data_IF_244893427644
#
_entry.id   IF_244893427644
#
_cell.length_a   1.000
_cell.length_b   1.000
_cell.length_c   1.000
_cell.angle_alpha   90.00
_cell.angle_beta   90.00
_cell.angle_gamma   90.00
#
_symmetry.space_group_name_H-M   'P 1'
#
loop_
_entity.id
_entity.type
_entity.pdbx_description
1 polymer ?
#
# COMPACT_ATOMS: atom_id res chain seq x y z
N UNK A 1 -19.39 -6.88 14.49
CA UNK A 1 -19.04 -7.07 16.44
C UNK A 1 -18.41 -5.72 16.42
N UNK A 2 -19.04 -5.44 17.49
CA UNK A 2 -18.72 -3.90 17.75
C UNK A 2 -17.76 -3.91 19.30
N UNK A 3 -16.48 -2.62 18.94
CA UNK A 3 -16.02 -2.13 20.15
C UNK A 3 -16.58 -2.56 21.41
N UNK A 4 -17.73 -1.84 21.52
CA UNK A 4 -18.61 -1.63 22.75
C UNK A 4 -19.15 -3.02 23.39
N UNK A 5 -19.57 -3.65 22.01
CA UNK A 5 -20.09 -5.41 22.51
C UNK A 5 -18.81 -6.27 23.23
N UNK A 6 -17.72 -6.07 22.82
CA UNK A 6 -16.40 -6.61 23.49
C UNK A 6 -16.11 -5.97 24.50
N UNK A 7 -16.15 -4.88 25.20
CA UNK A 7 -16.16 -3.88 26.17
C UNK A 7 -16.76 -4.75 27.61
N UNK A 8 -18.21 -4.82 26.99
CA UNK A 8 -19.01 -5.12 27.61
C UNK A 8 -19.50 -7.00 27.84
N UNK A 9 -18.27 -7.66 27.07
CA UNK A 9 -17.99 -8.86 27.38
C UNK A 9 -19.27 -9.88 27.08
N UNK A 10 -19.91 -9.25 26.16
CA UNK A 10 -21.23 -10.02 25.75
C UNK A 10 -21.32 -9.96 24.25
N UNK A 11 -20.43 -10.95 23.81
CA UNK A 11 -20.57 -11.27 22.25
C UNK A 11 -21.02 -12.73 21.77
N UNK A 12 -22.30 -12.77 21.45
CA UNK A 12 -23.45 -13.29 21.23
C UNK A 12 -23.25 -14.08 19.62
N UNK A 13 -22.03 -14.48 19.36
CA UNK A 13 -21.59 -15.17 18.29
C UNK A 13 -20.79 -16.38 18.84
N UNK A 14 -20.45 -17.85 17.83
CA UNK A 14 -19.53 -18.58 18.16
C UNK A 14 -18.24 -18.22 18.33
N UNK A 15 -17.63 -18.47 19.37
CA UNK A 15 -15.71 -18.06 19.82
C UNK A 15 -16.40 -16.76 20.66
N UNK A 16 -17.13 -16.34 21.00
CA UNK A 16 -17.36 -15.17 21.36
C UNK A 16 -16.01 -14.81 22.66
N UNK A 17 -16.01 -15.70 23.66
CA UNK A 17 -14.95 -15.50 24.96
C UNK A 17 -13.62 -15.55 24.08
N UNK A 18 -13.03 -16.37 22.84
CA UNK A 18 -11.94 -16.14 22.60
C UNK A 18 -11.61 -15.09 21.84
N UNK A 19 -12.71 -14.95 21.23
CA UNK A 19 -12.66 -13.33 20.33
C UNK A 19 -12.48 -12.11 21.51
N UNK A 20 -13.12 -12.26 22.25
CA UNK A 20 -12.67 -11.34 22.99
C UNK A 20 -11.16 -10.76 24.19
N UNK A 21 -10.96 -12.28 24.48
CA UNK A 21 -9.31 -12.75 24.65
C UNK A 21 -8.86 -12.05 23.59
N UNK A 22 -8.23 -12.91 22.45
CA UNK A 22 -7.67 -12.33 21.57
C UNK A 22 -7.54 -10.75 21.48
N UNK A 23 -8.90 -10.34 21.30
CA UNK A 23 -9.04 -8.63 21.31
C UNK A 23 -8.29 -7.82 22.12
N UNK A 24 -8.34 -8.24 23.05
CA UNK A 24 -7.79 -8.04 24.82
C UNK A 24 -5.97 -8.61 24.69
N UNK A 25 -5.50 -9.33 23.46
CA UNK A 25 -4.41 -9.28 23.67
C UNK A 25 -3.83 -8.64 22.72
N UNK A 26 -4.14 -8.51 21.48
CA UNK A 26 -4.20 -7.89 20.35
C UNK A 26 -3.68 -6.72 20.93
N UNK A 27 -4.97 -5.53 21.59
CA UNK A 27 -4.74 -4.12 22.65
C UNK A 27 -3.25 -4.18 23.39
N UNK A 28 -3.00 -5.41 23.38
CA UNK A 28 -1.59 -5.17 24.34
C UNK A 28 -0.45 -5.37 23.20
N UNK A 29 -0.84 -6.02 22.03
CA UNK A 29 0.61 -5.89 21.34
C UNK A 29 0.90 -4.61 21.02
N UNK A 30 -0.89 -3.90 20.12
CA UNK A 30 -0.98 -2.98 19.71
C UNK A 30 -0.04 -1.53 20.72
N UNK A 31 -0.41 -1.68 21.44
CA UNK A 31 0.52 -0.62 22.84
C UNK A 31 1.51 -0.55 22.94
N UNK A 32 2.53 -2.13 22.91
CA UNK A 32 3.53 -2.21 23.37
C UNK A 32 4.41 -1.59 21.67
N UNK A 33 4.01 -2.06 20.24
CA UNK A 33 4.63 -0.83 19.55
C UNK A 33 4.21 0.04 19.52
N UNK A 34 3.35 0.62 19.85
CA UNK A 34 2.92 2.15 19.71
C UNK A 34 4.32 2.64 20.69
N UNK A 35 4.48 2.05 22.00
CA UNK A 35 5.72 2.56 22.64
C UNK A 35 6.98 2.16 22.36
N UNK A 36 6.80 1.26 21.27
CA UNK A 36 8.27 1.52 20.53
C UNK A 36 8.39 2.44 19.44
N UNK A 37 7.42 2.43 18.76
CA UNK A 37 7.31 3.45 17.34
C UNK A 37 7.32 5.01 18.09
N UNK A 38 6.60 5.29 19.31
CA UNK A 38 6.72 6.85 19.93
C UNK A 38 5.38 7.34 19.56
N UNK A 39 4.65 6.58 18.36
CA UNK A 39 2.92 7.48 18.14
C UNK A 39 2.32 6.63 17.87
N UNK A 40 1.17 6.47 18.18
CA UNK A 40 0.01 5.69 17.75
C UNK A 40 -0.56 4.87 16.27
N UNK A 41 -0.98 4.41 16.50
CA UNK A 41 -1.29 3.47 15.04
C UNK A 41 -2.38 4.66 14.45
N UNK A 42 -2.02 4.97 13.09
CA UNK A 42 -3.25 5.88 12.13
C UNK A 42 -4.19 5.29 12.33
N UNK A 43 -5.30 6.12 12.82
CA UNK A 43 -7.13 5.64 12.62
C UNK A 43 -7.80 6.58 11.38
N UNK A 44 -8.24 5.42 11.29
CA UNK A 44 -10.08 6.32 10.37
C UNK A 44 -8.77 6.15 8.13
N UNK A 45 -8.22 5.03 8.31
CA UNK A 45 -8.46 5.30 7.20
C UNK A 45 -8.96 4.03 6.45
N UNK A 46 -10.08 4.67 4.97
CA UNK A 46 -10.76 3.87 4.19
C UNK A 46 -10.60 3.18 3.11
N UNK A 47 -10.54 2.09 3.51
CA UNK A 47 -10.68 1.20 2.06
C UNK A 47 -11.78 1.34 1.03
N UNK A 48 -11.23 1.44 -0.52
CA UNK A 48 -12.23 2.13 -1.01
C UNK A 48 -12.30 1.32 -1.99
N UNK A 49 -13.79 0.56 -2.47
CA UNK A 49 -14.06 -0.60 -3.42
C UNK A 49 -15.23 0.34 -4.56
N UNK A 50 -14.75 -0.07 -5.77
CA UNK A 50 -15.36 0.32 -7.30
C UNK A 50 -15.93 -1.26 -7.32
N UNK A 51 -17.16 -0.95 -8.00
CA UNK A 51 -18.58 -2.39 -8.10
C UNK A 51 -19.09 -1.54 -9.44
N UNK A 52 -19.31 -2.24 -10.52
CA UNK A 52 -20.50 -1.96 -11.63
C UNK A 52 -21.61 -2.50 -11.36
N UNK A 53 -22.49 -1.84 -11.14
CA UNK A 53 -23.85 -2.30 -11.11
C UNK A 53 -24.67 -2.27 -12.89
N UNK A 54 -25.09 -3.85 -13.51
CA UNK A 54 -25.40 -3.68 -14.61
C UNK A 54 -24.22 -4.25 -15.30
N UNK A 55 -24.63 -4.26 -16.67
CA UNK A 55 -24.10 -4.88 -17.96
C UNK A 55 -24.04 -4.11 -18.89
N UNK A 56 -22.82 -4.33 -19.57
CA UNK A 56 -22.40 -3.23 -20.89
C UNK A 56 -22.11 -1.93 -20.80
N UNK A 57 -21.92 -1.03 -21.12
CA UNK A 57 -21.47 -0.02 -21.42
C UNK A 57 -22.11 1.33 -20.21
N UNK A 58 -23.11 0.83 -20.05
CA UNK A 58 -24.48 2.06 -19.26
C UNK A 58 -24.28 1.27 -17.65
N UNK A 59 -23.08 0.18 -17.48
CA UNK A 59 -23.23 -0.15 -16.09
C UNK A 59 -22.82 1.29 -15.08
N UNK A 60 -23.11 1.69 -14.39
CA UNK A 60 -22.95 2.06 -13.12
C UNK A 60 -22.04 2.05 -12.18
N UNK A 61 -21.15 2.95 -11.91
CA UNK A 61 -20.01 2.41 -11.22
C UNK A 61 -20.43 2.98 -9.54
N UNK A 62 -19.85 1.92 -8.83
CA UNK A 62 -20.77 2.21 -7.49
C UNK A 62 -19.57 2.44 -6.67
N UNK A 63 -19.34 3.11 -5.92
CA UNK A 63 -18.13 3.61 -4.92
C UNK A 63 -18.65 3.71 -3.40
N UNK A 64 -17.73 2.23 -2.78
CA UNK A 64 -18.15 2.16 -1.22
C UNK A 64 -16.50 2.39 -0.21
N UNK A 65 -16.68 2.80 0.46
CA UNK A 65 -15.48 3.11 1.69
C UNK A 65 -16.05 2.36 2.94
N UNK A 66 -15.19 1.57 3.37
CA UNK A 66 -14.88 0.59 4.47
C UNK A 66 -13.66 0.77 5.34
N UNK A 67 -14.57 2.18 6.41
CA UNK A 67 -13.36 2.48 6.96
C UNK A 67 -12.82 1.33 8.16
N UNK A 68 -11.43 1.34 7.90
CA UNK A 68 -10.07 0.23 8.99
C UNK A 68 -10.54 0.97 10.70
N UNK A 69 -10.39 0.01 11.15
CA UNK A 69 -10.02 -0.23 12.68
C UNK A 69 -11.36 -0.82 13.29
N UNK A 70 -12.12 -1.21 12.57
CA UNK A 70 -12.80 -2.18 13.29
C UNK A 70 -12.32 -3.49 14.52
N UNK A 71 -12.78 -3.94 15.40
CA UNK A 71 -12.10 -5.10 16.40
C UNK A 71 -11.64 -6.33 15.33
N UNK A 72 -12.16 -6.66 14.71
CA UNK A 72 -11.86 -7.42 13.74
C UNK A 72 -10.30 -7.61 13.05
N UNK A 73 -10.86 -6.16 12.34
CA UNK A 73 -9.75 -5.81 11.61
C UNK A 73 -7.91 -5.47 12.62
N UNK A 74 -8.53 -5.39 13.63
CA UNK A 74 -6.91 -4.70 14.46
C UNK A 74 -6.40 -6.34 14.83
N UNK A 75 -7.58 -7.02 15.42
CA UNK A 75 -6.97 -8.79 15.85
C UNK A 75 -6.24 -9.28 14.74
N UNK A 76 -7.09 -9.39 13.45
CA UNK A 76 -6.39 -9.91 12.07
C UNK A 76 -4.56 -9.56 12.39
N UNK A 77 -4.78 -8.08 11.96
CA UNK A 77 -3.32 -7.21 11.65
C UNK A 77 -2.34 -7.80 12.83
N UNK A 78 -2.76 -7.30 13.86
CA UNK A 78 -1.80 -7.69 14.92
C UNK A 78 -1.64 -9.01 15.08
N UNK A 79 -2.28 -9.92 14.89
CA UNK A 79 -1.81 -11.40 14.75
C UNK A 79 -1.16 -12.18 13.83
N UNK A 80 -1.08 -10.87 12.91
CA UNK A 80 0.06 -11.42 11.86
C UNK A 80 1.36 -10.62 11.97
N UNK A 81 1.23 -9.47 12.73
CA UNK A 81 2.28 -8.80 12.62
C UNK A 81 3.37 -9.40 13.73
N UNK A 82 2.36 -10.14 14.85
CA UNK A 82 3.19 -10.72 16.24
C UNK A 82 3.50 -12.28 15.21
N UNK A 83 3.33 -13.07 14.24
CA UNK A 83 3.70 -14.03 13.84
C UNK A 83 4.84 -13.54 13.05
N UNK A 84 4.70 -12.92 12.05
CA UNK A 84 5.66 -12.27 11.05
C UNK A 84 7.02 -11.81 11.48
N UNK A 85 6.75 -11.21 13.13
CA UNK A 85 8.12 -10.32 14.19
C UNK A 85 8.83 -11.53 14.47
N UNK A 86 7.72 -12.36 15.40
CA UNK A 86 8.11 -13.98 15.75
C UNK A 86 9.14 -14.81 14.86
N UNK A 87 9.22 -14.81 13.86
CA UNK A 87 9.61 -15.98 12.89
C UNK A 87 10.03 -15.14 12.36
N UNK A 88 10.50 -13.70 12.48
CA UNK A 88 11.66 -12.56 12.06
C UNK A 88 12.60 -13.00 12.70
N UNK A 89 12.23 -13.01 14.08
CA UNK A 89 13.35 -12.99 15.03
C UNK A 89 13.83 -14.13 15.15
N UNK A 90 12.97 -15.61 14.83
CA UNK A 90 13.39 -16.84 15.37
C UNK A 90 14.59 -17.24 14.08
N UNK A 91 14.38 -16.73 13.08
CA UNK A 91 15.31 -16.68 11.78
C UNK A 91 16.70 -16.23 12.16
N UNK A 92 16.64 -15.31 12.16
CA UNK A 92 17.91 -14.31 12.79
C UNK A 92 18.59 -14.96 13.88
N UNK A 93 18.11 -15.20 15.05
CA UNK A 93 18.64 -16.14 15.96
C UNK A 93 18.95 -17.21 15.64
N UNK A 94 18.94 -17.98 14.51
CA UNK A 94 19.03 -19.13 14.10
C UNK A 94 20.44 -18.89 13.04
N UNK A 95 20.56 -17.90 12.83
CA UNK A 95 21.64 -17.85 11.17
C UNK A 95 20.71 -18.59 10.39
N UNK A 96 19.31 -18.51 10.03
CA UNK A 96 18.88 -18.84 9.09
C UNK A 96 18.27 -17.69 8.13
N UNK A 97 18.77 -17.90 6.86
CA UNK A 97 18.85 -17.23 5.67
C UNK A 97 17.05 -16.92 5.55
N UNK A 98 16.51 -15.74 5.54
CA UNK A 98 15.08 -15.18 5.71
C UNK A 98 15.00 -14.10 4.61
N UNK A 99 13.92 -13.44 4.31
CA UNK A 99 13.51 -12.52 3.46
C UNK A 99 12.51 -11.39 4.54
N UNK A 100 13.04 -10.22 4.88
CA UNK A 100 12.47 -9.40 5.28
C UNK A 100 12.07 -8.24 5.01
N UNK A 101 11.32 -7.49 5.58
CA UNK A 101 10.73 -6.02 5.32
C UNK A 101 11.47 -5.21 6.10
N UNK A 102 12.25 -4.34 6.00
CA UNK A 102 13.15 -3.81 6.88
C UNK A 102 12.83 -2.15 6.68
N UNK A 103 12.23 -1.30 7.85
CA UNK A 103 12.29 0.49 7.29
C UNK A 103 13.27 0.72 8.64
N UNK A 104 14.34 1.64 8.05
CA UNK A 104 14.94 2.68 9.45
C UNK A 104 15.35 3.83 8.42
N UNK A 105 14.42 4.94 9.16
CA UNK A 105 14.37 6.10 8.52
C UNK A 105 13.83 6.40 7.21
N UNK A 106 12.54 6.65 6.81
CA UNK A 106 12.37 6.38 5.42
C UNK A 106 11.24 5.29 4.52
N UNK A 107 12.14 4.65 3.46
CA UNK A 107 11.40 4.05 2.44
C UNK A 107 11.51 2.25 3.19
N UNK A 108 10.05 1.31 3.00
CA UNK A 108 10.51 0.58 3.36
C UNK A 108 10.87 -0.77 2.56
N UNK A 109 12.14 -1.24 2.65
CA UNK A 109 12.86 -2.41 1.84
C UNK A 109 12.76 -3.50 2.04
N UNK A 110 12.09 -4.07 1.11
CA UNK A 110 12.40 -6.10 0.86
C UNK A 110 14.39 -6.54 1.19
N UNK A 111 14.55 -7.13 1.71
CA UNK A 111 16.10 -7.33 2.33
C UNK A 111 15.95 -9.04 2.64
N UNK A 112 17.50 -9.47 2.55
CA UNK A 112 18.23 -10.86 2.97
C UNK A 112 18.39 -10.62 4.46
N UNK A 113 18.99 -9.38 4.62
CA UNK A 113 19.34 -8.37 6.05
C UNK A 113 18.59 -8.54 7.09
N UNK A 114 18.17 -9.39 8.30
CA UNK A 114 17.58 -9.12 9.48
C UNK A 114 17.45 -7.38 9.89
N UNK A 115 16.51 -6.39 10.22
CA UNK A 115 16.44 -5.27 10.99
C UNK A 115 15.05 -5.06 11.24
N UNK A 116 14.90 -3.64 11.84
CA UNK A 116 13.49 -3.21 12.45
C UNK A 116 12.79 -2.94 11.45
N UNK A 117 11.62 -2.41 11.46
CA UNK A 117 10.47 -2.05 10.68
C UNK A 117 9.88 -0.99 12.11
N UNK A 118 10.81 0.29 11.35
CA UNK A 118 10.14 1.24 12.31
C UNK A 118 8.85 1.95 12.63
N UNK A 119 8.17 1.90 11.45
CA UNK A 119 6.95 2.25 10.90
C UNK A 119 5.73 1.21 11.46
N UNK A 120 5.80 -0.14 11.64
CA UNK A 120 5.10 -1.02 12.83
C UNK A 120 5.98 -1.09 14.09
N UNK A 121 6.70 -0.86 14.29
CA UNK A 121 7.03 -0.84 15.85
C UNK A 121 7.54 -2.40 16.25
N UNK A 122 8.61 -3.10 15.54
CA UNK A 122 9.30 -4.21 15.54
C UNK A 122 10.24 -4.26 15.23
N UNK A 123 11.60 -5.27 15.94
CA UNK A 123 12.62 -5.23 15.57
C UNK A 123 13.48 -5.98 14.46
N UNK A 124 12.09 -7.25 14.13
CA UNK A 124 11.93 -8.47 12.82
C UNK A 124 10.82 -8.20 11.99
N UNK A 125 11.03 -8.30 10.61
CA UNK A 125 9.54 -8.26 10.13
C UNK A 125 9.50 -9.39 8.98
N UNK A 126 9.54 -10.53 9.27
CA UNK A 126 9.52 -11.36 7.62
C UNK A 126 8.09 -12.15 7.85
N UNK A 127 8.04 -12.04 6.39
CA UNK A 127 6.29 -11.70 5.53
C UNK A 127 6.41 -13.91 5.42
N UNK A 128 5.08 -14.19 6.23
CA UNK A 128 5.21 -15.79 6.03
C UNK A 128 3.59 -15.88 6.35
N UNK A 129 2.89 -15.26 6.18
CA UNK A 129 1.62 -15.09 6.89
C UNK A 129 0.70 -15.69 5.49
N UNK A 130 0.95 -15.24 4.66
CA UNK A 130 0.27 -14.87 2.70
C UNK A 130 0.94 -16.18 1.85
N UNK A 131 1.14 -16.58 2.14
CA UNK A 131 2.44 -17.55 0.98
C UNK A 131 1.02 -18.13 -0.40
N UNK A 132 -0.04 -17.61 -0.40
CA UNK A 132 -1.12 -18.40 -1.57
C UNK A 132 -0.65 -17.01 -2.39
N UNK A 133 -0.46 -15.86 -2.19
CA UNK A 133 -0.49 -14.53 -2.69
C UNK A 133 0.63 -13.87 -2.99
N UNK A 134 1.76 -14.34 -2.26
CA UNK A 134 3.16 -13.73 -1.72
C UNK A 134 4.26 -14.63 -1.98
N UNK A 135 4.86 -14.73 -3.00
CA UNK A 135 6.03 -15.65 -3.05
C UNK A 135 6.69 -15.80 -2.11
N UNK A 136 7.36 -14.50 -1.61
CA UNK A 136 8.51 -14.75 -0.24
C UNK A 136 7.99 -14.66 0.99
N UNK A 137 6.65 -14.83 1.23
CA UNK A 137 5.92 -15.64 2.36
C UNK A 137 6.41 -17.24 2.44
N UNK A 138 6.46 -18.05 0.89
CA UNK A 138 6.18 -19.05 0.98
C UNK A 138 7.76 -19.45 1.00
N UNK A 139 8.68 -18.44 0.68
CA UNK A 139 10.64 -18.89 0.91
C UNK A 139 10.59 -19.05 2.30
N UNK A 140 10.21 -17.93 3.17
CA UNK A 140 10.00 -17.78 4.42
C UNK A 140 9.49 -19.25 5.03
N UNK A 141 8.42 -19.19 4.75
CA UNK A 141 8.10 -20.57 5.12
C UNK A 141 8.93 -22.14 5.02
N UNK A 142 9.12 -22.23 3.74
CA UNK A 142 10.09 -23.18 3.52
C UNK A 142 11.24 -23.34 4.47
N UNK A 143 11.71 -21.61 4.53
CA UNK A 143 12.91 -22.10 5.66
C UNK A 143 12.53 -22.24 6.65
N UNK A 144 11.52 -21.91 7.37
CA UNK A 144 11.06 -22.53 8.74
C UNK A 144 10.94 -23.43 8.78
N UNK A 145 10.05 -24.30 8.02
CA UNK A 145 10.09 -25.60 7.86
C UNK A 145 11.34 -26.78 7.59
N UNK A 146 11.98 -26.41 7.07
CA UNK A 146 13.30 -27.15 6.14
C UNK A 146 14.03 -27.19 8.57
N UNK A 147 14.01 -25.86 8.94
CA UNK A 147 14.83 -25.87 9.84
C UNK A 147 14.38 -26.46 11.05
N UNK A 148 12.85 -26.48 11.13
CA UNK A 148 12.00 -27.26 12.50
C UNK A 148 12.55 -28.83 12.47
N UNK A 149 12.25 -28.82 10.99
CA UNK A 149 12.42 -30.70 10.46
C UNK A 149 14.12 -31.12 10.93
N UNK A 150 14.63 -30.11 11.35
CA UNK A 150 16.58 -30.48 11.17
C UNK A 150 17.24 -30.84 9.84
N UNK A 151 16.11 -30.32 8.82
CA UNK A 151 16.97 -30.90 7.53
C UNK A 151 17.38 -29.19 7.04
N UNK A 152 18.57 -29.20 5.75
CA UNK A 152 18.68 -28.15 5.34
C UNK A 152 17.68 -27.11 4.76
N UNK A 153 18.34 -26.15 5.47
CA UNK A 153 17.34 -24.63 4.91
C UNK A 153 17.47 -24.78 2.96
N UNK A 154 16.70 -24.64 2.09
CA UNK A 154 16.77 -24.27 0.89
C UNK A 154 18.08 -23.40 0.33
N UNK A 155 17.46 -21.72 1.53
CA UNK A 155 18.86 -21.03 0.97
C UNK A 155 19.28 -20.67 1.80
N UNK A 156 20.71 -19.97 1.74
CA UNK A 156 21.87 -19.97 2.66
C UNK A 156 22.23 -17.93 2.58
N UNK A 157 22.68 -17.93 3.51
CA UNK A 157 22.92 -16.13 3.66
C UNK A 157 23.95 -15.95 2.64
N UNK A 158 23.41 -14.91 1.95
CA UNK A 158 24.25 -14.32 0.54
C UNK A 158 24.11 -15.16 -0.38
N UNK A 159 22.78 -15.71 -0.34
CA UNK A 159 22.24 -16.75 -1.72
C UNK A 159 21.95 -16.32 -2.97
N UNK A 160 22.80 -15.82 -3.86
CA UNK A 160 22.21 -15.62 -5.05
C UNK A 160 20.72 -15.30 -5.81
N UNK A 161 20.29 -16.83 -6.02
CA UNK A 161 19.12 -17.11 -6.23
C UNK A 161 17.30 -16.07 -4.87
N UNK A 162 18.02 -16.08 -3.61
CA UNK A 162 17.38 -15.41 -2.37
C UNK A 162 17.13 -13.47 -3.03
N UNK A 163 18.44 -13.56 -3.86
CA UNK A 163 17.98 -11.99 -4.13
C UNK A 163 17.25 -11.67 -5.15
N UNK A 164 17.89 -12.26 -6.22
CA UNK A 164 17.20 -12.60 -7.47
C UNK A 164 15.41 -12.84 -7.34
N UNK A 165 14.86 -13.38 -6.31
CA UNK A 165 13.63 -13.92 -5.59
C UNK A 165 13.34 -12.11 -5.51
N UNK A 166 13.66 -11.69 -4.25
CA UNK A 166 13.69 -10.36 -3.48
C UNK A 166 13.78 -9.78 -4.67
N UNK A 167 14.29 -9.18 -5.65
CA UNK A 167 14.24 -8.18 -6.63
C UNK A 167 13.35 -8.35 -7.52
N UNK A 168 12.73 -9.87 -8.12
CA UNK A 168 12.09 -10.02 -8.62
C UNK A 168 10.57 -9.52 -7.89
N UNK A 169 10.27 -9.60 -6.92
CA UNK A 169 9.22 -9.64 -6.17
C UNK A 169 9.18 -8.19 -5.98
N UNK A 170 10.37 -7.38 -5.83
CA UNK A 170 10.14 -5.94 -5.42
C UNK A 170 9.35 -5.24 -6.77
N UNK A 171 9.77 -5.52 -7.81
CA UNK A 171 9.52 -4.98 -9.01
C UNK A 171 8.11 -5.56 -9.88
N UNK A 172 7.58 -6.32 -9.45
CA UNK A 172 6.59 -7.44 -9.61
C UNK A 172 5.22 -6.55 -8.85
N UNK A 173 5.58 -6.16 -7.54
CA UNK A 173 4.64 -5.67 -6.12
C UNK A 173 4.83 -3.96 -6.53
N UNK A 174 5.64 -3.40 -7.43
CA UNK A 174 5.54 -2.14 -7.71
C UNK A 174 4.79 -1.67 -8.86
N UNK A 175 5.04 -2.61 -9.92
CA UNK A 175 4.04 -2.54 -11.27
C UNK A 175 2.66 -3.04 -10.36
N UNK A 176 2.15 -3.88 -9.67
CA UNK A 176 1.16 -4.24 -9.39
C UNK A 176 0.23 -3.13 -8.60
N UNK A 177 1.42 -2.51 -7.97
CA UNK A 177 0.33 -1.08 -6.80
C UNK A 177 0.19 -0.21 -8.17
N UNK A 178 1.20 0.26 -8.95
CA UNK A 178 0.89 1.08 -9.67
C UNK A 178 -0.04 0.70 -10.94
N UNK A 179 -0.44 -0.24 -10.99
CA UNK A 179 -1.74 -0.90 -11.58
C UNK A 179 -2.62 -0.30 -11.43
N UNK A 180 -2.75 -0.69 -9.76
CA UNK A 180 -4.23 -0.75 -8.55
C UNK A 180 -4.36 0.90 -8.59
N UNK A 181 -3.09 1.74 -8.53
CA UNK A 181 -3.51 3.30 -8.43
C UNK A 181 -3.67 4.11 -9.54
N UNK A 182 -3.32 3.84 -10.73
CA UNK A 182 -3.74 3.88 -12.19
C UNK A 182 -5.34 3.28 -12.17
N UNK A 183 -6.03 2.31 -11.77
CA UNK A 183 -7.15 1.74 -11.90
C UNK A 183 -8.22 2.92 -10.92
N UNK A 184 -7.53 2.91 -9.54
CA UNK A 184 -8.15 3.84 -8.26
C UNK A 184 -8.73 4.75 -8.94
N UNK A 185 -7.52 5.63 -9.73
CA UNK A 185 -7.65 6.87 -10.29
C UNK A 185 -9.01 6.95 -11.70
N UNK A 186 -8.33 5.90 -12.75
CA UNK A 186 -9.28 5.70 -13.35
C UNK A 186 -11.05 5.97 -13.13
N UNK A 187 -11.20 4.98 -12.08
CA UNK A 187 -12.36 4.66 -11.52
C UNK A 187 -13.16 5.91 -11.18
N UNK A 188 -12.00 6.71 -10.11
CA UNK A 188 -12.44 7.83 -9.38
C UNK A 188 -12.87 9.01 -10.06
N UNK A 189 -12.03 9.38 -11.62
CA UNK A 189 -12.22 10.35 -12.45
C UNK A 189 -13.83 9.87 -13.04
N UNK A 190 -13.88 8.09 -13.49
CA UNK A 190 -15.76 8.00 -14.11
C UNK A 190 -16.24 8.35 -13.19
N UNK A 191 -16.08 7.94 -11.90
CA UNK A 191 -17.30 8.23 -11.14
C UNK A 191 -17.42 9.82 -10.76
N UNK A 192 -16.57 10.19 -10.57
CA UNK A 192 -16.76 12.36 -10.68
C UNK A 192 -17.67 12.58 -11.67
N UNK A 193 -17.16 12.13 -13.29
CA UNK A 193 -17.88 12.37 -14.19
C UNK A 193 -19.85 11.90 -14.19
N UNK A 194 -20.09 10.52 -14.12
CA UNK A 194 -21.09 9.87 -13.87
C UNK A 194 -22.27 10.93 -12.74
N UNK A 195 -21.29 11.34 -11.24
CA UNK A 195 -22.34 12.21 -10.12
C UNK A 195 -22.36 13.47 -10.75
N UNK A 196 -21.35 14.05 -11.95
CA UNK A 196 -21.39 15.10 -12.22
C UNK A 196 -20.93 16.60 -11.26
N UNK A 197 -19.98 15.58 -10.87
CA UNK A 197 -19.42 16.32 -9.46
C UNK A 197 -18.61 17.45 -10.20
N UNK A 198 -18.82 18.66 -10.15
CA UNK A 198 -17.70 19.89 -10.47
C UNK A 198 -16.49 20.30 -9.40
N UNK A 199 -17.20 20.16 -8.33
CA UNK A 199 -16.46 20.90 -6.93
C UNK A 199 -15.88 19.50 -6.17
N UNK A 200 -14.57 19.57 -5.90
CA UNK A 200 -13.81 18.59 -5.00
C UNK A 200 -13.42 19.39 -3.89
N UNK A 201 -13.50 18.54 -2.50
CA UNK A 201 -13.06 19.30 -1.36
C UNK A 201 -11.80 17.96 -1.33
N UNK A 202 -10.94 19.03 -0.93
CA UNK A 202 -9.45 18.16 -0.81
C UNK A 202 -8.45 18.78 0.18
N UNK A 203 -7.63 18.10 0.71
CA UNK A 203 -6.52 18.29 2.05
C UNK A 203 -5.30 18.40 1.32
N UNK A 204 -4.52 19.15 1.63
CA UNK A 204 -3.07 19.46 1.40
C UNK A 204 -2.36 18.27 1.65
N UNK A 205 -1.64 17.89 1.34
CA UNK A 205 -0.48 16.91 1.33
C UNK A 205 1.37 17.91 1.81
N UNK A 206 1.22 18.01 0.61
CA UNK A 206 2.76 18.82 0.19
C UNK A 206 3.09 19.76 -0.80
N UNK A 207 3.19 21.13 -0.73
CA UNK A 207 3.32 21.99 -1.91
C UNK A 207 1.76 22.06 -2.55
N UNK A 208 1.47 21.59 -3.88
CA UNK A 208 0.72 21.55 -4.66
C UNK A 208 -0.13 20.18 -4.98
N UNK A 209 0.46 18.94 -4.03
CA UNK A 209 -0.36 17.65 -3.71
C UNK A 209 -1.33 17.73 -2.46
N UNK A 210 -2.77 17.49 -3.05
CA UNK A 210 -3.93 17.46 -2.14
C UNK A 210 -4.50 16.30 -2.48
N UNK A 211 -4.91 15.67 -1.50
CA UNK A 211 -5.48 14.37 -1.09
C UNK A 211 -7.10 14.70 -1.24
N UNK A 212 -7.53 13.90 -2.42
CA UNK A 212 -9.24 14.25 -3.08
C UNK A 212 -10.09 13.81 -1.62
N UNK A 213 -10.84 14.49 -1.17
CA UNK A 213 -11.63 13.51 0.09
C UNK A 213 -12.75 13.20 -0.52
N UNK A 214 -13.04 11.65 0.20
CA UNK A 214 -13.87 10.60 -0.62
C UNK A 214 -13.50 10.12 -1.70
N UNK A 215 -12.11 10.13 -2.20
CA UNK A 215 -11.49 9.09 -3.08
C UNK A 215 -10.67 8.55 -2.74
N UNK A 216 -10.09 7.87 -3.53
CA UNK A 216 -8.95 6.80 -3.71
C UNK A 216 -7.73 7.55 -4.21
N UNK A 217 -7.63 8.96 -4.17
CA UNK A 217 -6.50 9.46 -5.38
C UNK A 217 -6.44 10.91 -4.83
N UNK A 218 -5.05 11.24 -5.38
CA UNK A 218 -4.41 12.25 -5.09
C UNK A 218 -4.37 13.27 -5.82
N UNK A 219 -3.87 14.29 -6.25
CA UNK A 219 -4.69 15.50 -7.32
C UNK A 219 -3.09 16.56 -7.41
N UNK A 220 -2.15 16.77 -8.42
CA UNK A 220 -1.57 18.09 -8.41
C UNK A 220 -2.37 19.49 -8.71
N UNK A 221 -2.02 20.54 -8.13
CA UNK A 221 -2.91 21.65 -8.40
C UNK A 221 -1.85 22.79 -8.55
N UNK A 222 -1.45 22.84 -10.26
CA UNK A 222 -0.80 23.59 -10.73
C UNK A 222 -1.22 25.25 -9.76
N UNK A 223 -0.81 25.86 -9.39
CA UNK A 223 -0.40 27.59 -8.79
C UNK A 223 -1.18 27.44 -7.37
N UNK A 224 -1.36 25.97 -7.07
CA UNK A 224 -1.48 26.27 -5.69
C UNK A 224 -0.45 26.77 -4.52
N UNK A 225 -1.35 27.64 -3.48
CA UNK A 225 -0.16 29.24 -2.89
C UNK A 225 0.37 27.82 -1.57
N UNK A 226 1.24 28.46 -1.14
CA UNK A 226 1.91 27.58 -0.38
C UNK A 226 1.11 27.96 1.28
N UNK A 227 0.51 26.58 1.30
CA UNK A 227 -0.48 26.26 2.67
C UNK A 227 0.11 24.75 3.34
N UNK A 228 -0.26 24.91 4.90
CA UNK A 228 0.25 24.17 5.75
C UNK A 228 -0.53 23.20 5.31
N UNK A 229 0.50 21.55 5.77
CA UNK A 229 0.25 20.09 5.73
C UNK A 229 -1.36 20.21 5.97
N UNK A 230 -2.55 19.56 5.77
CA UNK A 230 -3.55 18.88 6.62
C UNK A 230 -4.68 20.28 5.94
N UNK A 231 -4.11 21.67 5.64
CA UNK A 231 -5.29 22.70 4.69
C UNK A 231 -6.02 21.76 4.01
N UNK A 232 -7.29 22.08 4.50
CA UNK A 232 -8.61 21.48 3.43
C UNK A 232 -8.82 22.98 2.38
N UNK A 233 -9.01 22.57 0.87
CA UNK A 233 -9.01 22.84 0.18
C UNK A 233 -10.43 22.61 -1.36
N UNK A 234 -10.98 23.76 -1.43
CA UNK A 234 -11.82 23.66 -2.51
C UNK A 234 -11.91 23.61 -3.76
N UNK A 235 -11.71 23.26 -4.58
CA UNK A 235 -11.21 22.81 -6.10
C UNK A 235 -12.53 22.66 -6.74
N UNK A 236 -12.09 23.30 -8.07
CA UNK A 236 -12.91 23.19 -9.57
C UNK A 236 -12.52 22.14 -9.86
N UNK A 237 -12.90 21.34 -10.73
CA UNK A 237 -12.53 20.36 -11.72
C UNK A 237 -12.99 20.88 -13.08
N UNK A 238 -11.92 20.94 -14.12
CA UNK A 238 -12.10 21.95 -15.07
C UNK A 238 -11.82 20.92 -16.71
N UNK A 239 -11.30 19.77 -16.23
CA UNK A 239 -10.98 18.19 -17.48
C UNK A 239 -10.52 17.22 -16.95
N UNK A 240 -11.19 16.27 -17.27
CA UNK A 240 -10.85 14.68 -17.34
C UNK A 240 -10.72 14.30 -18.75
N UNK A 241 -9.02 13.80 -18.82
CA UNK A 241 -8.60 12.66 -19.55
C UNK A 241 -7.83 11.44 -19.48
N UNK A 242 -9.24 10.80 -20.01
CA UNK A 242 -8.79 9.19 -19.24
C UNK A 242 -8.23 8.59 -20.27
N UNK A 243 -7.25 8.75 -21.23
CA UNK A 243 -6.46 8.51 -21.72
C UNK A 243 -4.21 8.46 -20.82
N UNK A 244 -4.70 9.80 -20.61
CA UNK A 244 -3.24 9.94 -19.79
C UNK A 244 -3.77 9.82 -18.09
N UNK A 245 -5.06 9.81 -17.85
CA UNK A 245 -5.46 9.60 -16.44
C UNK A 245 -4.90 11.20 -16.16
N UNK A 246 -5.11 12.14 -16.29
CA UNK A 246 -4.86 13.53 -16.12
C UNK A 246 -6.60 14.41 -15.56
N UNK A 247 -6.31 14.67 -14.56
CA UNK A 247 -7.82 15.74 -13.87
C UNK A 247 -6.64 16.66 -13.60
N UNK A 248 -7.82 17.84 -14.56
CA UNK A 248 -7.13 19.27 -14.66
C UNK A 248 -8.63 20.06 -13.53
N UNK A 249 -7.53 20.80 -12.56
CA UNK A 249 -8.37 21.22 -11.35
C UNK A 249 -7.42 22.76 -11.17
N UNK A 250 -8.75 23.67 -10.11
CA UNK A 250 -8.04 25.13 -10.32
C UNK A 250 -8.74 25.23 -8.62
N UNK A 251 -7.64 25.89 -7.94
CA UNK A 251 -8.11 26.27 -6.52
C UNK A 251 -9.31 27.41 -6.87
N UNK A 252 -10.52 26.80 -6.20
CA UNK A 252 -11.98 27.79 -6.15
C UNK A 252 -11.48 28.74 -4.33
N UNK A 253 -11.12 28.05 -3.12
CA UNK A 253 -10.67 28.59 -1.73
C UNK A 253 -10.50 28.07 -1.05
N UNK A 254 -9.64 28.31 -0.30
CA UNK A 254 -8.94 28.01 1.10
C UNK A 254 -10.20 27.54 2.05
N UNK A 255 -9.87 26.86 2.80
CA UNK A 255 -11.61 26.37 3.64
C UNK A 255 -10.47 26.16 5.03
N UNK A 256 -11.03 26.83 5.97
CA UNK A 256 -11.17 27.39 7.46
C UNK A 256 -11.25 26.07 8.13
N UNK A 257 -11.15 24.66 7.53
CA UNK A 257 -10.90 23.23 8.41
C UNK A 257 -9.79 22.88 7.82
N UNK A 258 -9.14 22.54 8.99
CA UNK A 258 -7.82 21.41 8.56
C UNK A 258 -7.60 19.90 9.44
N UNK A 259 -7.38 18.97 8.73
CA UNK A 259 -7.50 17.92 8.79
C UNK A 259 -5.75 17.09 9.35
N UNK A 260 -5.73 17.12 10.62
CA UNK A 260 -4.12 16.39 10.48
C UNK A 260 -4.29 15.05 10.23
N UNK A 261 -4.56 14.39 8.94
CA UNK A 261 -4.71 13.06 8.46
C UNK A 261 -2.47 12.46 8.68
N UNK A 262 -2.60 11.33 9.70
CA UNK A 262 -1.13 10.94 9.50
C UNK A 262 -1.21 10.22 8.27
N UNK A 263 -1.09 10.91 7.12
CA UNK A 263 -1.35 10.39 5.55
C UNK A 263 0.66 9.89 5.71
N UNK A 264 1.08 8.71 5.27
CA UNK A 264 2.43 7.88 5.09
C UNK A 264 2.90 8.87 4.34
N UNK A 265 3.52 10.02 3.79
CA UNK A 265 3.96 10.40 2.77
C UNK A 265 4.60 10.01 1.23
N UNK A 266 5.10 8.79 1.76
CA UNK A 266 5.70 8.23 0.95
C UNK A 266 4.46 6.89 0.15
N UNK A 267 3.29 6.77 0.97
CA UNK A 267 2.37 6.14 0.01
C UNK A 267 1.64 6.99 -0.76
N UNK A 268 1.55 8.42 -0.71
CA UNK A 268 1.02 9.31 -1.69
C UNK A 268 1.75 10.11 -2.58
N UNK A 269 3.17 10.52 -2.46
CA UNK A 269 4.16 9.96 -3.55
C UNK A 269 3.94 8.98 -4.44
N UNK A 270 3.96 7.66 -4.22
CA UNK A 270 3.65 6.67 -5.14
C UNK A 270 2.46 6.74 -5.77
N UNK A 271 1.16 7.63 -5.14
CA UNK A 271 0.25 7.58 -6.40
C UNK A 271 -0.01 8.38 -7.26
N UNK A 272 0.76 9.16 -6.91
CA UNK A 272 0.76 10.69 -8.43
C UNK A 272 2.46 10.58 -9.00
N UNK A 273 3.55 9.83 -8.93
CA UNK A 273 4.83 9.57 -9.63
C UNK A 273 3.70 9.04 -11.32
N UNK A 274 3.09 9.34 -11.67
CA UNK A 274 2.75 8.96 -13.02
C UNK A 274 3.96 8.68 -13.93
N UNK A 275 3.93 7.80 -14.96
CA UNK A 275 5.28 7.86 -15.25
C UNK A 275 4.95 8.95 -16.65
N UNK A 276 6.58 9.36 -16.50
CA UNK A 276 7.25 10.55 -17.81
C UNK A 276 6.47 9.93 -19.03
N UNK A 277 5.73 10.18 -19.41
CA UNK A 277 5.66 9.99 -20.82
C UNK A 277 6.76 9.47 -21.64
N UNK A 278 7.02 7.85 -21.56
CA UNK A 278 8.16 7.48 -22.37
C UNK A 278 8.31 8.09 -24.12
N UNK A 279 9.40 8.92 -24.21
CA UNK A 279 9.47 9.89 -25.59
C UNK A 279 8.96 8.57 -26.28
N UNK A 280 8.61 8.49 -27.44
CA UNK A 280 8.51 7.63 -28.61
C UNK A 280 10.01 7.13 -29.21
N UNK A 281 9.74 6.34 -28.92
CA UNK A 281 11.16 5.27 -29.72
C UNK A 281 11.32 6.08 -30.90
N UNK A 282 12.66 6.56 -31.63
CA UNK A 282 12.79 7.13 -32.71
C UNK A 282 13.06 5.26 -33.39
N UNK A 283 12.36 5.66 -34.61
CA UNK A 283 12.05 4.49 -35.27
C UNK A 283 13.68 4.35 -35.88
N UNK A 284 14.14 2.74 -35.46
CA UNK A 284 15.49 2.52 -35.64
C UNK A 284 15.11 2.48 -36.90
N UNK A 285 16.82 3.19 -37.88
CA UNK A 285 16.64 2.54 -39.08
C UNK A 285 17.09 1.38 -39.45
N UNK A 286 15.95 1.11 -40.29
CA UNK A 286 15.95 -0.34 -40.89
C UNK A 286 17.95 -0.07 -41.75
N UNK A 287 18.65 -1.25 -41.01
CA UNK A 287 19.81 -1.55 -41.66
C UNK A 287 20.13 -1.88 -43.31
N UNK A 288 20.70 -1.23 -44.09
CA UNK A 288 20.71 -1.11 -45.22
C UNK A 288 21.63 -2.41 -45.21
N UNK A 289 21.06 -3.54 -45.65
CA UNK A 289 22.01 -4.68 -46.66
C UNK A 289 23.31 -4.03 -47.15
N UNK A 290 24.64 -4.33 -47.01
CA UNK A 290 25.38 -4.75 -47.59
C UNK A 290 25.70 -5.59 -49.19
N UNK A 291 25.66 -4.55 -50.33
CA UNK A 291 25.05 -5.01 -51.45
C UNK A 291 26.20 -6.12 -51.89
N UNK A 292 26.13 -7.01 -52.50
CA UNK A 292 26.76 -8.05 -52.91
C UNK A 292 27.87 -8.21 -54.16
N UNK A 293 28.83 -7.57 -54.02
CA UNK A 293 29.65 -7.48 -55.30
C UNK A 293 30.24 -8.62 -55.61
N UNK A 294 29.72 -8.95 -56.64
CA UNK A 294 30.03 -10.40 -57.15
C UNK A 294 31.53 -9.97 -58.15
N UNK A 295 32.46 -11.64 -58.09
CA UNK A 295 32.86 -11.57 -58.82
C UNK A 295 33.80 -11.17 -60.37
N UNK A 296 34.21 -10.68 -60.98
CA UNK A 296 34.92 -10.94 -62.28
C UNK A 296 35.87 -11.51 -62.31
#
# INVERSE_FOLDING_TARGET
VTEEAIQEGNLPVPYGPELIWLWKFAKKLLKGREEVRGRPEPVGRIDWYFSLKGEDENAEIELKGRRRGDPLDLLVAEMMIFANSTWGGWLEERDVAGIYRSQRMGRVKMTSVPGPHDGIGVPYYAWSTSPLRRYVDMVNQRQIIATLKGEKAPYRNNDSELFSIISTFDSNYSAFNDFQSRMDRYWSMRWIEQEGINELKATVVKGDLVRIEGLPMAQRVPGLPELPRGQSVLMKVLNLDYLSLVMECSLIKVLNESHEEDLEEEEIEAEVEAPEAVPPEAPQAEGAEPGNAGQA
#
